data_IF_997484317000
#
_entry.id   IF_997484317000
#
_cell.length_a   1.000
_cell.length_b   1.000
_cell.length_c   1.000
_cell.angle_alpha   90.00
_cell.angle_beta   90.00
_cell.angle_gamma   90.00
#
_symmetry.space_group_name_H-M   'P 1'
#
loop_
_entity.id
_entity.type
_entity.pdbx_description
1 polymer ?
#
# COMPACT_ATOMS: atom_id res chain seq x y z
N UNK A 1 -8.52 7.50 24.33
CA UNK A 1 -6.63 7.08 23.89
C UNK A 1 -6.36 7.84 22.15
N UNK A 2 -5.56 9.03 22.43
CA UNK A 2 -5.50 9.37 20.87
C UNK A 2 -4.12 8.85 20.16
N UNK A 3 -4.60 8.13 19.08
CA UNK A 3 -3.22 7.65 18.25
C UNK A 3 -2.60 8.39 17.20
N UNK A 4 -2.98 9.80 16.84
CA UNK A 4 -2.44 10.83 15.71
C UNK A 4 -1.42 11.93 16.18
N UNK A 5 -0.94 12.36 16.71
CA UNK A 5 -0.07 13.12 17.33
C UNK A 5 1.61 12.50 17.12
N UNK A 6 2.00 11.98 16.21
CA UNK A 6 3.30 11.99 16.20
C UNK A 6 4.22 12.61 14.66
N UNK A 7 4.96 14.08 15.38
CA UNK A 7 5.21 14.50 14.51
C UNK A 7 6.17 14.29 13.00
N UNK A 8 5.80 14.25 11.95
CA UNK A 8 6.41 14.31 10.40
C UNK A 8 7.92 14.21 10.77
N UNK A 9 8.76 14.90 11.75
CA UNK A 9 9.93 14.91 11.76
C UNK A 9 10.08 13.85 12.46
N UNK A 10 9.29 12.23 12.94
CA UNK A 10 9.56 11.32 13.68
C UNK A 10 9.66 10.14 12.18
N UNK A 11 9.13 10.26 10.99
CA UNK A 11 8.68 9.49 9.93
C UNK A 11 10.46 9.44 9.35
N UNK A 12 11.34 11.03 9.09
CA UNK A 12 12.49 10.90 8.79
C UNK A 12 13.47 9.91 9.62
N UNK A 13 13.29 10.20 11.04
CA UNK A 13 14.53 9.59 11.82
C UNK A 13 14.24 7.67 11.74
N UNK A 14 12.85 7.20 11.16
CA UNK A 14 12.57 6.00 10.93
C UNK A 14 14.15 5.03 10.29
N UNK A 15 14.19 3.80 11.21
CA UNK A 15 15.42 3.16 10.68
C UNK A 15 15.32 3.22 9.41
N UNK A 16 16.69 3.05 8.50
CA UNK A 16 16.01 2.58 7.13
C UNK A 16 15.50 1.44 6.84
N UNK A 17 15.83 0.43 7.75
CA UNK A 17 15.08 -1.56 7.61
C UNK A 17 13.09 -1.06 7.58
N UNK A 18 12.94 0.38 8.67
CA UNK A 18 11.61 -0.30 8.82
C UNK A 18 11.01 1.06 7.67
N UNK A 19 11.62 1.30 7.00
CA UNK A 19 11.34 2.35 5.48
C UNK A 19 10.84 1.00 4.48
N UNK A 20 12.15 0.41 4.35
CA UNK A 20 12.34 -0.57 3.02
C UNK A 20 10.90 -1.70 3.96
N UNK A 21 10.88 -2.42 4.64
CA UNK A 21 9.73 -3.25 5.09
C UNK A 21 8.32 -2.52 4.66
N UNK A 22 7.92 -0.83 5.11
CA UNK A 22 6.71 -0.30 4.49
C UNK A 22 6.79 -0.06 3.42
N UNK A 23 7.58 0.38 2.62
CA UNK A 23 7.74 0.32 1.36
C UNK A 23 7.53 -1.07 0.27
N UNK A 24 8.07 -2.17 0.57
CA UNK A 24 7.83 -3.61 0.29
C UNK A 24 6.66 -3.73 0.39
N UNK A 25 6.01 -3.51 1.52
CA UNK A 25 4.51 -3.54 2.16
C UNK A 25 3.64 -2.79 1.07
N UNK A 26 3.83 -1.95 0.86
CA UNK A 26 3.31 -0.73 0.05
C UNK A 26 3.28 -1.65 -1.48
N UNK A 27 4.28 -1.79 -1.92
CA UNK A 27 4.55 -2.33 -3.46
C UNK A 27 4.10 -3.47 -3.52
N UNK A 28 3.83 -4.36 -2.80
CA UNK A 28 3.15 -5.89 -2.58
C UNK A 28 1.11 -5.58 -3.15
N UNK A 29 0.98 -3.85 -2.21
CA UNK A 29 -0.42 -3.96 -1.98
C UNK A 29 -0.77 -3.48 -3.38
N UNK A 30 -0.24 -2.55 -4.04
CA UNK A 30 -0.56 -2.17 -5.14
C UNK A 30 -0.51 -2.58 -6.13
N UNK A 31 0.46 -4.21 -5.93
CA UNK A 31 0.39 -4.90 -7.54
C UNK A 31 -0.61 -5.94 -7.37
N UNK A 32 -1.91 -6.04 -5.92
CA UNK A 32 -2.62 -6.87 -5.47
C UNK A 32 -3.83 -6.30 -5.94
N UNK A 33 -3.93 -4.20 -5.36
CA UNK A 33 -5.43 -3.89 -5.86
C UNK A 33 -5.20 -3.35 -7.73
N UNK A 34 -4.13 -3.92 -8.29
CA UNK A 34 -4.18 -3.70 -9.79
C UNK A 34 -4.17 -5.02 -10.68
N UNK A 35 -4.14 -5.96 -9.85
CA UNK A 35 -4.44 -7.49 -9.97
C UNK A 35 -6.12 -7.84 -10.29
N UNK A 36 -6.60 -6.67 -9.21
CA UNK A 36 -7.86 -6.91 -8.67
C UNK A 36 -8.78 -6.39 -9.67
N UNK A 37 -8.26 -5.01 -9.98
CA UNK A 37 -8.89 -4.02 -10.69
C UNK A 37 -8.87 -5.11 -12.37
N UNK A 38 -7.78 -5.36 -13.02
CA UNK A 38 -7.57 -6.09 -14.00
C UNK A 38 -8.52 -7.29 -14.48
N UNK A 39 -8.95 -8.07 -12.86
CA UNK A 39 -9.78 -9.11 -12.96
C UNK A 39 -11.29 -8.48 -13.49
N UNK A 40 -11.78 -7.13 -12.57
CA UNK A 40 -12.91 -6.88 -12.63
C UNK A 40 -12.67 -6.39 -13.45
N UNK A 41 -12.26 -6.25 -14.82
CA UNK A 41 -12.47 -5.44 -16.09
C UNK A 41 -12.69 -6.77 -16.93
N UNK A 42 -11.59 -7.93 -16.89
CA UNK A 42 -11.75 -9.03 -17.23
C UNK A 42 -12.94 -9.93 -17.14
N UNK A 43 -13.99 -9.96 -16.30
CA UNK A 43 -15.19 -10.28 -15.63
C UNK A 43 -15.65 -9.65 -16.30
N UNK A 44 -16.00 -8.50 -16.11
CA UNK A 44 -16.98 -7.31 -17.10
C UNK A 44 -16.88 -7.04 -18.20
N UNK A 45 -16.17 -7.57 -18.97
CA UNK A 45 -15.76 -8.18 -20.37
C UNK A 45 -16.23 -9.10 -21.09
N UNK A 46 -16.33 -10.32 -20.14
CA UNK A 46 -16.92 -11.64 -20.35
C UNK A 46 -18.80 -11.66 -20.40
N UNK A 47 -19.03 -10.61 -19.36
CA UNK A 47 -20.72 -10.87 -19.75
C UNK A 47 -21.30 -9.92 -19.90
N UNK A 48 -21.25 -8.71 -21.34
CA UNK A 48 -21.63 -8.37 -22.34
C UNK A 48 -21.24 -8.84 -23.53
#
# INVERSE_FOLDING_TARGET
>A
MHHHKWPIEFIDNLIPFEKEIYMNLLVAFLKEEERRLKAQQAAESRGG
#
